data_IF_549968750883
#
_entry.id   IF_549968750883
#
_cell.length_a   1.000
_cell.length_b   1.000
_cell.length_c   1.000
_cell.angle_alpha   90.00
_cell.angle_beta   90.00
_cell.angle_gamma   90.00
#
_symmetry.space_group_name_H-M   'P 1'
#
loop_
_entity.id
_entity.type
_entity.pdbx_description
1 polymer ?
#
# COMPACT_ATOMS: atom_id res chain seq x y z
N UNK A 1 1.40 -44.27 -29.32
CA UNK A 1 0.71 -43.80 -28.39
C UNK A 1 0.85 -43.34 -26.86
N UNK A 2 1.35 -44.26 -25.75
CA UNK A 2 1.69 -44.13 -24.96
C UNK A 2 2.78 -43.08 -24.72
N UNK A 3 3.53 -42.90 -25.16
CA UNK A 3 4.81 -41.60 -25.50
C UNK A 3 4.04 -40.53 -25.28
N UNK A 4 2.94 -40.31 -26.26
CA UNK A 4 1.95 -39.10 -26.76
C UNK A 4 1.49 -38.84 -25.27
N UNK A 5 0.47 -39.38 -24.68
CA UNK A 5 0.11 -39.59 -23.15
C UNK A 5 0.84 -39.26 -22.60
N UNK A 6 2.21 -39.56 -22.27
CA UNK A 6 2.92 -39.44 -20.75
C UNK A 6 3.35 -38.07 -21.25
N UNK A 7 3.41 -37.70 -22.93
CA UNK A 7 3.97 -35.71 -22.94
C UNK A 7 2.90 -34.84 -22.72
N UNK A 8 1.44 -35.07 -22.75
CA UNK A 8 0.58 -34.58 -22.16
C UNK A 8 0.52 -34.55 -20.96
N UNK A 9 0.67 -35.57 -19.99
CA UNK A 9 0.83 -35.58 -18.63
C UNK A 9 1.98 -35.00 -18.05
N UNK A 10 3.03 -34.76 -18.94
CA UNK A 10 4.24 -33.78 -18.24
C UNK A 10 3.55 -32.29 -18.73
N UNK A 11 3.06 -32.02 -19.63
CA UNK A 11 2.70 -30.50 -19.79
C UNK A 11 1.51 -30.42 -18.94
N UNK A 12 0.62 -31.53 -18.35
CA UNK A 12 -0.31 -30.81 -17.34
C UNK A 12 0.34 -30.72 -15.68
N UNK A 13 1.61 -30.83 -15.62
CA UNK A 13 2.32 -30.82 -14.43
C UNK A 13 3.21 -29.61 -14.62
N UNK A 14 3.35 -29.35 -15.79
CA UNK A 14 4.13 -27.70 -15.61
C UNK A 14 2.73 -26.58 -15.26
N UNK A 15 2.40 -26.59 -14.30
CA UNK A 15 1.64 -25.48 -13.59
C UNK A 15 2.35 -24.87 -14.33
N UNK A 16 1.71 -23.69 -14.53
CA UNK A 16 2.33 -22.23 -15.36
C UNK A 16 3.13 -21.73 -14.61
N UNK A 17 4.55 -21.75 -14.76
CA UNK A 17 5.51 -21.25 -14.60
C UNK A 17 5.83 -20.02 -15.29
N UNK A 18 5.23 -18.96 -15.21
CA UNK A 18 6.01 -17.33 -16.83
C UNK A 18 6.86 -16.83 -15.57
N UNK A 19 7.61 -16.62 -16.40
CA UNK A 19 9.13 -16.07 -15.77
C UNK A 19 8.88 -14.88 -15.88
N UNK A 20 8.20 -14.13 -16.60
CA UNK A 20 7.89 -12.99 -16.67
C UNK A 20 7.21 -12.48 -15.51
N UNK A 21 6.13 -13.25 -14.59
CA UNK A 21 5.65 -12.75 -13.71
C UNK A 21 6.98 -13.32 -12.75
N UNK A 22 7.52 -14.46 -12.42
CA UNK A 22 8.51 -15.08 -11.48
C UNK A 22 9.27 -13.42 -10.82
N UNK A 23 9.14 -14.05 -9.12
CA UNK A 23 9.26 -12.80 -8.29
C UNK A 23 8.57 -11.96 -7.51
N UNK A 24 7.26 -11.64 -8.46
CA UNK A 24 6.66 -10.72 -8.64
C UNK A 24 5.96 -10.57 -6.86
N UNK A 25 5.66 -11.54 -6.54
CA UNK A 25 5.65 -11.68 -4.39
C UNK A 25 6.22 -11.21 -4.14
N UNK A 26 7.62 -11.60 -4.41
CA UNK A 26 8.85 -11.42 -3.74
C UNK A 26 9.33 -9.66 -3.50
N UNK A 27 9.59 -9.27 -4.57
CA UNK A 27 9.12 -7.91 -5.57
C UNK A 27 8.37 -7.11 -4.32
N UNK A 28 7.46 -7.35 -4.40
CA UNK A 28 5.83 -6.59 -3.73
C UNK A 28 6.12 -7.15 -1.83
N UNK A 29 6.40 -7.56 -1.93
CA UNK A 29 6.58 -7.89 -0.34
C UNK A 29 7.96 -7.19 0.32
N UNK A 30 8.99 -7.04 -0.58
CA UNK A 30 10.15 -6.43 -0.11
C UNK A 30 9.75 -4.61 -0.24
N UNK A 31 8.88 -4.08 -1.46
CA UNK A 31 8.19 -3.02 -1.75
C UNK A 31 7.32 -2.49 -0.35
N UNK A 32 6.74 -3.32 0.16
CA UNK A 32 5.63 -3.44 1.07
C UNK A 32 6.36 -3.08 2.46
N UNK A 33 7.54 -3.80 2.70
CA UNK A 33 8.38 -3.59 3.57
C UNK A 33 9.32 -2.47 3.76
N UNK A 34 9.99 -2.09 2.80
CA UNK A 34 10.06 -0.80 2.66
C UNK A 34 9.80 0.72 2.81
N UNK A 35 8.38 0.28 2.50
CA UNK A 35 7.31 1.60 2.85
C UNK A 35 7.21 1.69 3.76
N UNK A 36 7.11 0.82 4.86
CA UNK A 36 6.84 0.41 6.10
C UNK A 36 7.59 1.33 7.05
N UNK A 37 8.64 0.58 6.76
CA UNK A 37 10.18 1.26 6.88
C UNK A 37 10.04 2.90 7.27
N UNK A 38 10.37 2.86 5.67
CA UNK A 38 10.02 4.49 5.73
C UNK A 38 9.06 5.46 6.20
N UNK A 39 7.96 4.88 6.28
CA UNK A 39 6.75 5.34 6.67
C UNK A 39 7.01 5.65 8.56
N UNK A 40 7.95 4.46 9.00
CA UNK A 40 8.29 4.69 10.28
C UNK A 40 9.60 5.37 10.81
N UNK A 41 10.54 5.58 9.85
CA UNK A 41 11.70 6.19 10.16
C UNK A 41 10.95 7.54 10.31
N UNK A 42 10.02 8.04 9.34
CA UNK A 42 9.47 9.62 9.10
C UNK A 42 8.75 10.07 10.27
N UNK A 43 7.91 9.03 11.14
CA UNK A 43 7.18 9.45 12.30
C UNK A 43 7.63 9.30 13.48
N UNK A 44 8.53 8.77 13.55
CA UNK A 44 9.42 7.87 14.84
C UNK A 44 10.71 9.27 15.04
N UNK A 45 10.80 10.31 13.40
CA UNK A 45 12.16 11.34 14.21
C UNK A 45 11.29 11.96 14.61
N UNK A 46 12.37 12.64 15.28
CA UNK A 46 12.40 13.82 16.41
C UNK A 46 12.03 15.04 15.41
N UNK A 47 10.68 15.76 15.30
CA UNK A 47 10.14 17.32 14.73
C UNK A 47 11.25 17.81 15.10
N UNK A 48 12.05 18.86 14.34
CA UNK A 48 12.66 19.79 14.06
C UNK A 48 12.09 20.92 14.35
N UNK A 49 11.03 21.17 13.57
CA UNK A 49 10.06 22.26 13.26
C UNK A 49 8.67 22.04 13.40
N UNK A 50 8.00 22.82 13.56
CA UNK A 50 6.19 22.65 13.74
C UNK A 50 5.79 21.71 12.73
N UNK A 51 6.22 22.61 11.36
CA UNK A 51 5.57 22.03 9.83
C UNK A 51 6.12 20.78 9.78
N UNK A 52 6.85 19.80 10.56
CA UNK A 52 7.27 18.65 10.38
C UNK A 52 5.94 17.46 10.93
N UNK A 53 5.66 18.22 12.11
CA UNK A 53 4.30 17.60 12.86
C UNK A 53 2.99 17.23 11.50
N UNK A 54 2.87 17.96 11.02
CA UNK A 54 1.73 17.28 9.51
C UNK A 54 2.13 15.73 8.98
N UNK A 55 3.58 16.13 8.56
CA UNK A 55 4.41 15.01 8.10
C UNK A 55 4.51 13.65 8.85
N UNK A 56 4.68 14.04 10.28
CA UNK A 56 4.72 12.77 11.03
C UNK A 56 3.37 12.06 10.67
N UNK A 57 2.05 12.66 11.40
CA UNK A 57 0.90 12.57 11.33
C UNK A 57 0.85 11.66 9.69
N UNK A 58 1.06 12.07 8.93
CA UNK A 58 0.34 11.44 7.75
C UNK A 58 1.19 10.61 7.47
N UNK A 59 2.66 10.57 7.53
CA UNK A 59 3.35 8.88 8.03
C UNK A 59 3.22 7.87 8.82
N UNK A 60 2.88 8.08 9.65
CA UNK A 60 1.55 7.44 11.23
C UNK A 60 0.80 6.76 9.92
N UNK A 61 -0.37 7.78 9.85
CA UNK A 61 -1.64 7.30 8.93
C UNK A 61 -1.40 6.22 7.79
N UNK A 62 -0.39 6.88 6.84
CA UNK A 62 0.20 5.60 6.11
C UNK A 62 0.74 4.21 6.57
N UNK A 63 1.02 4.40 7.69
CA UNK A 63 1.95 3.15 8.32
C UNK A 63 0.94 2.17 8.19
N UNK A 64 0.05 2.43 9.44
CA UNK A 64 -1.46 1.58 9.53
C UNK A 64 -2.51 1.76 8.68
N UNK A 65 -2.37 2.44 8.00
CA UNK A 65 -3.45 2.11 6.11
C UNK A 65 -2.54 0.99 5.68
N UNK A 66 -1.23 0.89 5.27
CA UNK A 66 -0.72 -0.24 4.56
C UNK A 66 -0.93 -1.20 5.84
N UNK A 67 -0.94 -1.19 6.60
CA UNK A 67 -0.94 -2.98 7.64
C UNK A 67 -2.16 -2.73 7.80
N UNK A 68 -3.27 -2.18 7.23
CA UNK A 68 -4.49 -2.66 7.79
C UNK A 68 -5.04 -3.33 6.98
N UNK A 69 -5.99 -4.61 7.44
CA UNK A 69 -6.62 -5.68 7.33
C UNK A 69 -7.72 -6.08 6.07
N UNK A 70 -8.38 -4.91 6.49
CA UNK A 70 -9.57 -5.11 5.34
C UNK A 70 -9.86 -3.88 5.57
N UNK A 71 -10.90 -3.43 4.46
CA UNK A 71 -11.84 -2.59 4.24
C UNK A 71 -12.18 -1.18 5.08
N UNK A 72 -13.41 -1.50 6.12
CA UNK A 72 -13.65 -1.23 7.25
C UNK A 72 -12.02 -0.12 8.13
N UNK A 73 -11.06 -0.76 7.80
CA UNK A 73 -10.18 -0.25 8.84
C UNK A 73 -9.22 0.90 7.61
N UNK A 74 -9.29 0.73 6.80
CA UNK A 74 -9.11 1.82 5.64
C UNK A 74 -9.87 2.73 5.40
N UNK A 75 -11.03 2.54 5.40
CA UNK A 75 -11.96 3.73 5.49
C UNK A 75 -11.82 4.65 6.54
N UNK A 76 -11.67 3.63 7.90
CA UNK A 76 -12.05 4.29 9.41
C UNK A 76 -10.48 5.54 8.94
N UNK A 77 -9.31 4.61 8.56
CA UNK A 77 -8.51 5.70 8.34
C UNK A 77 -8.46 6.83 7.35
N UNK A 78 -8.75 6.82 6.26
CA UNK A 78 -8.98 7.86 5.42
C UNK A 78 -10.42 8.85 6.16
N UNK A 79 -11.30 8.26 6.47
CA UNK A 79 -12.41 9.14 7.37
C UNK A 79 -12.01 10.15 8.08
N UNK A 80 -10.43 9.65 8.96
CA UNK A 80 -9.67 10.57 10.07
C UNK A 80 -9.51 11.54 9.74
N UNK A 81 -8.71 11.20 8.90
CA UNK A 81 -7.65 12.24 7.74
C UNK A 81 -8.75 13.72 7.39
N UNK A 82 -9.89 13.09 6.93
CA UNK A 82 -10.58 14.21 6.25
C UNK A 82 -11.36 14.73 7.31
N UNK A 83 -11.66 13.95 8.66
CA UNK A 83 -12.48 14.37 9.35
C UNK A 83 -11.36 15.74 10.64
N UNK A 84 -10.34 15.36 10.28
CA UNK A 84 -9.37 16.36 11.07
C UNK A 84 -8.03 17.25 10.13
N UNK A 85 -8.90 17.38 8.77
CA UNK A 85 -7.43 18.29 7.77
C UNK A 85 -6.87 18.87 8.23
N UNK A 86 -6.97 19.63 9.54
CA UNK A 86 -6.25 20.56 10.05
C UNK A 86 -4.81 20.34 10.49
N UNK A 87 -4.78 18.92 10.94
CA UNK A 87 -4.30 18.23 11.70
C UNK A 87 -2.86 18.09 10.50
N UNK A 88 -3.32 17.46 9.55
CA UNK A 88 -2.74 17.26 8.02
C UNK A 88 -2.45 18.61 6.76
N UNK A 89 -2.31 19.75 7.69
CA UNK A 89 -2.20 21.13 6.94
C UNK A 89 -1.19 22.16 7.17
N UNK A 90 -0.64 22.77 6.53
CA UNK A 90 0.37 23.58 6.86
C UNK A 90 0.53 24.66 5.42
N UNK A 91 0.99 25.78 6.18
CA UNK A 91 1.52 26.77 5.32
C UNK A 91 2.79 26.92 4.24
N UNK A 92 3.55 25.83 4.80
CA UNK A 92 4.92 25.49 4.09
C UNK A 92 4.43 25.13 2.77
N UNK A 93 4.70 25.57 1.40
CA UNK A 93 4.74 25.07 0.14
C UNK A 93 4.51 23.87 -0.69
N UNK A 94 6.11 23.39 0.05
CA UNK A 94 6.40 22.21 -0.54
C UNK A 94 6.33 20.69 0.53
N UNK A 95 6.00 20.75 1.84
CA UNK A 95 5.27 20.23 2.37
C UNK A 95 3.62 20.18 2.25
N UNK A 96 2.78 21.13 1.46
CA UNK A 96 2.08 20.76 1.79
C UNK A 96 1.47 20.03 0.18
N UNK A 97 2.62 20.47 -0.47
CA UNK A 97 2.65 19.37 -1.99
C UNK A 97 2.28 18.35 -1.62
N UNK A 98 3.96 17.34 -0.55
CA UNK A 98 4.20 16.38 -0.21
C UNK A 98 2.65 15.87 0.13
N UNK A 99 1.99 16.69 1.52
CA UNK A 99 0.88 16.19 1.91
C UNK A 99 -0.58 16.22 0.91
N UNK A 100 -0.66 17.10 0.07
CA UNK A 100 -1.64 16.82 -0.56
C UNK A 100 -1.09 15.27 -1.73
N UNK A 101 0.18 15.20 -2.38
CA UNK A 101 0.17 13.69 -3.01
C UNK A 101 -0.01 12.77 -1.67
N UNK A 102 0.63 12.65 -0.26
CA UNK A 102 -0.07 11.35 0.43
C UNK A 102 -1.17 11.42 0.61
N UNK A 103 -2.09 12.31 0.65
CA UNK A 103 -3.53 12.23 0.71
C UNK A 103 -4.28 11.46 -0.66
N UNK A 104 -4.09 11.95 -1.68
CA UNK A 104 -4.24 10.95 -2.66
C UNK A 104 -3.79 9.40 -2.69
N UNK A 105 -2.83 9.03 -2.30
CA UNK A 105 -2.31 7.63 -1.63
C UNK A 105 -3.35 7.44 -1.11
N UNK A 106 -3.19 7.67 -0.06
CA UNK A 106 -4.55 7.34 1.12
C UNK A 106 -6.10 6.98 0.48
N UNK A 107 -6.24 7.95 -0.83
CA UNK A 107 -7.47 7.38 -1.51
C UNK A 107 -7.36 6.49 -2.31
N UNK A 108 -6.37 6.37 -3.16
CA UNK A 108 -5.97 5.76 -3.99
C UNK A 108 -5.64 3.67 -3.39
N UNK A 109 -5.38 4.15 -2.22
CA UNK A 109 -5.23 2.83 -1.48
C UNK A 109 -6.83 2.06 -0.77
N UNK A 110 -7.59 3.10 -0.71
CA UNK A 110 -9.30 2.73 -0.30
C UNK A 110 -9.83 2.44 -1.40
N UNK A 111 -9.26 2.62 -2.65
CA UNK A 111 -10.16 3.05 -3.97
C UNK A 111 -9.54 1.15 -4.47
N UNK A 112 -8.36 1.10 -4.04
CA UNK A 112 -8.35 -0.64 -4.30
C UNK A 112 -8.30 -1.37 -3.70
N UNK A 113 -8.41 -1.21 -2.35
CA UNK A 113 -9.47 -2.31 -1.65
C UNK A 113 -10.91 -2.34 -2.12
N UNK A 114 -11.53 -1.71 -1.97
CA UNK A 114 -13.37 -1.38 -2.49
C UNK A 114 -12.94 -2.82 -3.58
N UNK A 115 -12.16 -1.77 -5.00
CA UNK A 115 -12.20 -2.57 -6.23
C UNK A 115 -11.46 -4.53 -6.20
N UNK A 116 -10.92 -4.87 -5.24
CA UNK A 116 -10.33 -5.88 -4.63
C UNK A 116 -11.69 -6.90 -4.03
N UNK A 117 -12.45 -6.28 -3.77
CA UNK A 117 -13.58 -7.26 -3.04
C UNK A 117 -14.32 -7.56 -4.23
N UNK A 118 -14.35 -6.78 -5.51
CA UNK A 118 -15.44 -6.99 -6.41
C UNK A 118 -14.60 -8.14 -7.22
N UNK A 119 -13.56 -8.94 -6.87
CA UNK A 119 -13.20 -9.43 -8.03
C UNK A 119 -12.58 -10.89 -6.86
N UNK A 120 -13.10 -10.71 -5.53
CA UNK A 120 -12.84 -11.93 -4.61
C UNK A 120 -13.97 -13.00 -5.02
N UNK A 121 -13.48 -14.18 -5.21
CA UNK A 121 -14.52 -15.27 -5.30
C UNK A 121 -15.27 -15.46 -4.80
N UNK A 122 -17.21 -15.55 -4.71
CA UNK A 122 -18.10 -15.94 -4.13
C UNK A 122 -18.14 -17.36 -3.83
#
# INVERSE_FOLDING_TARGET
METAVELERDLSHVMSWDPASSGFAEAAENQWQDCLRLAFDVFAASAATADDQPLQRMAMLLHFLIESTGLDEALHFQQLMYAHRDLFSTEDPGVREALNRAARQVDAIVEMAVTALDFAPV
#
